data_IF_808125126176
#
_entry.id   IF_808125126176
#
_cell.length_a   1.000
_cell.length_b   1.000
_cell.length_c   1.000
_cell.angle_alpha   90.00
_cell.angle_beta   90.00
_cell.angle_gamma   90.00
#
_symmetry.space_group_name_H-M   'P 1'
#
loop_
_entity.id
_entity.type
_entity.pdbx_description
1 polymer ?
#
# COMPACT_ATOMS: atom_id res chain seq x y z
N UNK A 1 6.29 -10.61 -11.34
CA UNK A 1 6.84 -9.19 -10.91
C UNK A 1 5.64 -7.97 -10.84
N UNK A 2 5.73 -7.09 -9.49
CA UNK A 2 4.55 -6.19 -9.47
C UNK A 2 5.66 -5.37 -9.02
N UNK A 3 4.62 -4.44 -9.11
CA UNK A 3 5.67 -2.87 -8.64
C UNK A 3 5.01 -2.25 -7.45
N UNK A 4 5.80 -2.22 -6.43
CA UNK A 4 5.30 -2.20 -5.05
C UNK A 4 5.61 -0.57 -4.38
N UNK A 5 4.69 -0.21 -4.06
CA UNK A 5 4.81 1.33 -2.78
C UNK A 5 4.37 0.83 -1.46
N UNK A 6 5.34 1.82 -0.73
CA UNK A 6 4.63 2.03 0.39
C UNK A 6 4.38 3.37 1.22
N UNK A 7 3.59 3.17 2.17
CA UNK A 7 2.87 4.36 2.35
C UNK A 7 2.86 4.11 3.96
N UNK A 8 3.37 5.48 4.69
CA UNK A 8 3.68 4.91 5.76
C UNK A 8 3.42 6.14 6.70
N UNK A 9 3.12 6.00 8.36
CA UNK A 9 3.34 7.76 8.96
C UNK A 9 4.89 8.47 9.07
N UNK A 10 4.78 9.64 8.93
CA UNK A 10 5.80 10.42 8.40
C UNK A 10 6.98 10.10 9.77
N UNK A 11 5.62 10.14 10.79
CA UNK A 11 6.74 9.86 12.26
C UNK A 11 7.50 8.53 12.53
N UNK A 12 6.55 7.42 11.73
CA UNK A 12 7.33 5.89 12.18
C UNK A 12 8.76 6.11 11.85
N UNK A 13 9.47 6.82 11.26
CA UNK A 13 10.81 6.55 11.31
C UNK A 13 11.92 7.94 10.22
N UNK A 14 13.03 8.07 9.97
CA UNK A 14 13.58 9.32 9.74
C UNK A 14 13.61 8.47 7.83
N UNK A 15 14.09 9.52 7.14
CA UNK A 15 14.91 9.37 5.90
C UNK A 15 16.03 8.26 6.57
N UNK A 16 17.12 8.85 7.18
CA UNK A 16 18.41 8.36 8.03
C UNK A 16 18.05 7.03 8.27
N UNK A 17 17.16 6.63 9.04
CA UNK A 17 16.75 5.38 9.57
C UNK A 17 15.61 3.99 8.45
N UNK A 18 15.46 4.58 7.63
CA UNK A 18 14.17 3.93 6.79
C UNK A 18 14.82 2.98 6.80
N UNK A 19 15.96 2.78 6.27
CA UNK A 19 16.68 1.05 5.57
C UNK A 19 16.76 0.12 7.00
N UNK A 20 16.93 0.73 8.05
CA UNK A 20 16.83 -0.47 9.04
C UNK A 20 15.35 -0.58 9.82
N UNK A 21 14.52 0.97 9.60
CA UNK A 21 12.96 0.24 9.75
C UNK A 21 12.48 -0.32 9.06
N UNK A 22 12.69 -0.66 7.67
CA UNK A 22 11.79 -0.91 6.38
C UNK A 22 12.48 -2.57 6.36
N UNK A 23 13.65 -2.94 6.78
CA UNK A 23 14.06 -4.66 7.30
C UNK A 23 13.10 -4.62 8.25
N UNK A 24 13.10 -4.03 9.55
CA UNK A 24 12.30 -4.58 10.52
C UNK A 24 10.80 -4.71 10.25
N UNK A 25 10.48 -4.06 9.26
CA UNK A 25 8.63 -4.20 9.15
C UNK A 25 8.70 -5.57 8.05
N UNK A 26 9.82 -5.39 7.31
CA UNK A 26 9.31 -6.96 6.16
C UNK A 26 10.04 -7.84 7.26
N UNK A 27 10.92 -7.94 8.20
CA UNK A 27 11.11 -9.39 9.01
C UNK A 27 9.31 -9.68 9.64
N UNK A 28 8.96 -8.88 10.30
CA UNK A 28 7.36 -8.74 10.71
C UNK A 28 6.17 -9.78 10.13
N UNK A 29 6.80 -9.87 8.59
CA UNK A 29 5.73 -10.70 7.89
C UNK A 29 5.92 -11.79 7.93
N UNK A 30 7.18 -12.53 8.44
CA UNK A 30 7.43 -14.01 8.60
C UNK A 30 6.51 -14.40 9.88
N UNK A 31 6.40 -13.66 11.03
CA UNK A 31 5.52 -14.21 11.77
C UNK A 31 4.20 -14.26 11.93
N UNK A 32 3.53 -14.90 12.85
CA UNK A 32 2.05 -15.35 13.24
C UNK A 32 1.74 -13.44 13.05
N UNK A 33 0.16 -13.23 12.34
CA UNK A 33 -0.32 -12.33 12.33
C UNK A 33 -1.05 -11.88 11.12
N UNK A 34 -2.08 -10.83 11.39
CA UNK A 34 -2.86 -10.39 9.77
C UNK A 34 -2.89 -9.12 9.92
N UNK A 35 -2.10 -9.02 8.67
CA UNK A 35 -1.34 -8.10 7.65
C UNK A 35 -2.11 -7.94 6.73
N UNK A 36 -3.82 -8.01 6.62
CA UNK A 36 -4.60 -7.49 5.62
C UNK A 36 -5.49 -7.19 5.90
N UNK A 37 -5.68 -6.32 7.41
CA UNK A 37 -6.99 -5.41 8.12
C UNK A 37 -5.90 -4.05 8.50
N UNK A 38 -7.27 -3.48 8.14
CA UNK A 38 -6.97 -1.94 9.12
C UNK A 38 -6.96 -1.96 10.50
N UNK A 39 -7.62 -2.89 10.97
CA UNK A 39 -8.50 -2.85 12.39
C UNK A 39 -7.54 -1.83 13.60
N UNK A 40 -6.03 -2.14 13.31
CA UNK A 40 -4.75 -1.63 14.03
C UNK A 40 -4.17 -1.03 13.26
N UNK A 41 -4.88 0.24 12.51
CA UNK A 41 -3.97 1.11 11.90
C UNK A 41 -4.31 2.65 12.52
N UNK A 42 -3.84 3.45 12.32
CA UNK A 42 -4.05 4.95 12.41
C UNK A 42 -5.09 5.45 11.99
N UNK A 43 -5.37 6.33 11.85
CA UNK A 43 -6.52 6.93 11.24
C UNK A 43 -6.38 7.42 10.17
N UNK A 44 -4.80 7.97 9.46
CA UNK A 44 -4.54 8.41 8.30
C UNK A 44 -4.22 7.44 7.47
N UNK A 45 -4.07 5.86 8.17
CA UNK A 45 -3.94 4.84 7.63
C UNK A 45 -4.82 4.66 6.82
N UNK A 46 -6.03 4.09 7.73
CA UNK A 46 -7.45 3.36 7.48
C UNK A 46 -7.94 4.20 6.93
N UNK A 47 -8.27 6.18 6.45
CA UNK A 47 -8.90 6.85 5.24
C UNK A 47 -7.88 6.25 4.24
N UNK A 48 -6.78 6.08 3.83
CA UNK A 48 -6.11 6.38 3.01
C UNK A 48 -6.35 4.74 2.20
N UNK A 49 -6.43 3.88 3.16
CA UNK A 49 -6.66 2.55 2.60
C UNK A 49 -8.58 2.56 1.84
N UNK A 50 -9.02 3.16 2.42
CA UNK A 50 -10.97 2.92 2.11
C UNK A 50 -10.93 3.67 1.18
N UNK A 51 -9.97 5.45 0.85
CA UNK A 51 -10.24 5.81 -0.33
C UNK A 51 -9.82 5.16 -1.65
N UNK A 52 -8.55 4.10 -1.45
CA UNK A 52 -7.78 3.93 -2.41
C UNK A 52 -8.27 2.49 -3.00
N UNK A 53 -9.06 1.36 -1.84
CA UNK A 53 -9.90 0.44 -2.30
C UNK A 53 -10.75 0.92 -3.55
N UNK A 54 -11.18 2.04 -3.64
CA UNK A 54 -12.18 2.51 -4.60
C UNK A 54 -11.71 2.37 -5.91
N UNK A 55 -10.58 2.79 -6.14
CA UNK A 55 -9.63 2.58 -7.81
C UNK A 55 -9.03 1.62 -7.80
N UNK A 56 -8.48 0.82 -6.28
CA UNK A 56 -7.56 -0.38 -6.79
C UNK A 56 -8.02 -1.63 -5.44
N UNK A 57 -9.11 -2.18 -6.25
CA UNK A 57 -10.03 -2.69 -5.01
C UNK A 57 -8.86 -4.00 -4.58
N UNK A 58 -8.85 -4.53 -3.64
CA UNK A 58 -8.02 -5.43 -3.03
C UNK A 58 -8.30 -6.96 -3.63
N UNK A 59 -7.54 -7.78 -3.91
CA UNK A 59 -7.51 -9.38 -4.02
C UNK A 59 -7.46 -10.55 -2.98
N UNK A 60 -7.23 -9.68 -1.69
CA UNK A 60 -6.77 -9.98 -0.57
C UNK A 60 -7.41 -9.71 0.75
N UNK A 61 -7.55 -10.62 1.65
CA UNK A 61 -8.32 -9.52 3.07
C UNK A 61 -9.47 -9.44 2.64
N UNK A 62 -10.05 -8.83 4.24
CA UNK A 62 -12.00 -8.90 4.54
C UNK A 62 -12.37 -8.36 3.35
N UNK A 63 -11.78 -7.15 2.57
CA UNK A 63 -12.37 -6.71 1.56
C UNK A 63 -12.15 -6.94 0.49
N UNK A 64 -11.63 -8.30 -0.36
CA UNK A 64 -11.25 -8.59 -1.26
C UNK A 64 -12.43 -9.19 -2.30
N UNK A 65 -12.43 -8.77 -3.60
CA UNK A 65 -13.01 -8.88 -4.64
C UNK A 65 -13.61 -10.75 -4.68
N UNK A 66 -14.47 -10.89 -5.15
CA UNK A 66 -14.86 -12.30 -5.42
C UNK A 66 -14.19 -13.07 -6.34
N UNK A 67 -14.26 -13.90 -6.76
CA UNK A 67 -13.36 -14.63 -7.82
C UNK A 67 -13.97 -14.31 -9.29
N UNK A 68 -15.15 -13.78 -9.04
CA UNK A 68 -16.15 -13.62 -10.23
C UNK A 68 -15.94 -12.37 -10.76
N UNK A 69 -15.73 -11.53 -9.60
CA UNK A 69 -15.32 -9.84 -9.68
C UNK A 69 -14.13 -9.83 -10.23
N UNK A 70 -12.94 -10.67 -9.75
CA UNK A 70 -11.73 -10.36 -9.90
C UNK A 70 -11.46 -10.77 -11.83
N UNK A 71 -12.20 -11.82 -12.14
CA UNK A 71 -12.01 -12.17 -13.29
C UNK A 71 -12.53 -11.10 -14.15
N UNK A 72 -14.07 -10.54 -13.79
CA UNK A 72 -14.58 -9.22 -14.77
C UNK A 72 -13.64 -8.52 -14.94
N UNK A 73 -12.87 -7.94 -13.94
CA UNK A 73 -11.73 -6.50 -13.78
C UNK A 73 -10.79 -6.85 -14.89
N UNK A 74 -9.92 -8.22 -14.70
CA UNK A 74 -9.38 -8.59 -15.65
C UNK A 74 -9.67 -8.80 -17.00
N UNK A 75 -10.49 -8.94 -17.25
CA UNK A 75 -11.23 -8.99 -18.61
C UNK A 75 -11.64 -7.67 -19.30
N UNK A 76 -11.89 -6.92 -18.39
CA UNK A 76 -11.46 -4.97 -19.03
C UNK A 76 -10.78 -4.50 -19.05
N UNK A 77 -9.37 -5.23 -18.10
CA UNK A 77 -7.80 -4.35 -18.31
C UNK A 77 -8.20 -3.26 -16.88
N UNK A 78 -9.25 -3.88 -15.73
CA UNK A 78 -9.34 -2.93 -14.46
C UNK A 78 -8.01 -3.35 -13.97
N UNK A 79 -7.37 -2.84 -12.37
CA UNK A 79 -6.80 -3.08 -12.10
C UNK A 79 -7.27 -3.41 -10.37
N UNK A 80 -6.31 -4.41 -9.83
CA UNK A 80 -6.69 -4.71 -8.54
C UNK A 80 -5.43 -5.12 -7.45
N UNK A 81 -5.32 -4.90 -6.71
CA UNK A 81 -3.75 -4.60 -5.77
C UNK A 81 -3.83 -5.64 -4.04
N UNK A 82 -2.58 -5.81 -4.54
CA UNK A 82 -2.32 -6.37 -3.12
C UNK A 82 -1.46 -5.73 -2.14
N UNK A 83 -2.42 -5.76 -0.78
CA UNK A 83 -2.13 -5.05 0.50
C UNK A 83 -1.79 -5.71 1.23
N UNK A 84 -0.56 -5.35 1.93
CA UNK A 84 0.03 -6.00 3.76
C UNK A 84 -0.17 -4.25 4.62
N UNK A 85 -0.72 -4.41 4.85
CA UNK A 85 -1.14 -3.59 6.19
C UNK A 85 -0.36 -3.87 7.62
N UNK A 86 0.13 -2.36 8.21
CA UNK A 86 0.37 -2.69 9.68
C UNK A 86 -0.12 -1.46 10.47
N UNK A 87 0.20 -1.34 11.88
CA UNK A 87 -0.15 0.02 12.13
C UNK A 87 0.02 1.05 11.67
N UNK A 88 1.04 1.49 11.07
CA UNK A 88 1.75 2.53 10.86
C UNK A 88 2.15 2.49 9.07
N UNK A 89 1.21 1.73 8.24
CA UNK A 89 1.65 1.60 7.19
C UNK A 89 0.89 1.13 6.18
N UNK A 90 0.97 0.80 4.99
CA UNK A 90 0.90 0.18 3.79
C UNK A 90 1.59 -0.17 2.84
N UNK A 91 1.68 -1.52 2.41
CA UNK A 91 2.65 -1.58 1.56
C UNK A 91 1.64 -2.12 0.58
N UNK A 92 1.53 -1.90 -1.02
CA UNK A 92 1.37 -2.04 -1.99
C UNK A 92 1.70 -2.54 -3.25
N UNK A 93 1.14 -3.30 -4.12
CA UNK A 93 1.73 -4.53 -4.86
C UNK A 93 0.01 -4.30 -6.30
N UNK A 94 0.91 -3.93 -7.06
CA UNK A 94 0.06 -3.74 -8.60
C UNK A 94 0.53 -4.80 -9.52
N UNK A 95 -0.27 -4.82 -10.87
CA UNK A 95 1.15 -4.97 -12.14
C UNK A 95 1.76 -4.19 -12.49
N UNK A 96 2.91 -4.08 -12.87
CA UNK A 96 3.76 -3.21 -13.97
C UNK A 96 2.66 -1.96 -14.56
N UNK A 97 1.87 -3.01 -15.32
CA UNK A 97 0.88 -1.79 -16.38
C UNK A 97 0.25 -1.03 -15.16
N UNK A 98 0.17 -1.21 -14.32
CA UNK A 98 -1.14 -0.13 -13.75
C UNK A 98 -0.47 0.86 -13.18
N UNK A 99 1.27 0.96 -12.59
CA UNK A 99 2.32 1.16 -11.52
C UNK A 99 1.54 2.88 -11.82
N UNK A 100 1.80 3.41 -13.33
CA UNK A 100 1.91 4.81 -13.37
C UNK A 100 0.54 5.49 -12.99
N UNK A 101 -0.82 4.48 -12.59
CA UNK A 101 -2.11 5.27 -12.35
C UNK A 101 -1.82 5.12 -10.58
N UNK A 102 -1.06 3.82 -10.27
CA UNK A 102 -1.02 3.91 -8.87
C UNK A 102 -0.43 5.38 -8.22
N UNK A 103 0.89 5.37 -9.12
CA UNK A 103 1.92 6.32 -8.22
C UNK A 103 0.94 7.98 -8.65
N UNK A 104 0.49 7.88 -9.89
CA UNK A 104 -0.21 9.50 -9.70
C UNK A 104 -1.51 9.72 -8.47
N UNK A 105 -2.07 8.68 -8.34
CA UNK A 105 -3.38 8.90 -7.21
C UNK A 105 -2.61 8.07 -5.70
N UNK A 106 -1.88 7.86 -5.71
CA UNK A 106 -1.17 7.37 -4.43
C UNK A 106 -0.10 9.27 -3.66
N UNK A 107 0.08 9.89 -4.75
CA UNK A 107 0.87 10.75 -4.52
C UNK A 107 -0.23 12.16 -3.92
N UNK A 108 -1.02 12.06 -4.56
CA UNK A 108 -2.14 12.99 -4.47
C UNK A 108 -2.80 12.29 -2.62
N UNK A 109 -3.11 11.11 -2.96
CA UNK A 109 -3.53 10.67 -1.22
C UNK A 109 -3.09 11.12 -0.14
N UNK A 110 -1.73 10.29 -0.58
CA UNK A 110 -0.74 10.96 0.35
C UNK A 110 -0.49 12.20 0.89
N UNK A 111 -0.88 13.02 0.22
CA UNK A 111 -0.09 14.85 0.67
C UNK A 111 -1.74 15.23 1.46
N UNK A 112 -2.66 14.90 0.84
CA UNK A 112 -4.07 14.93 1.55
C UNK A 112 -3.66 14.51 3.04
N UNK A 113 -3.33 12.74 3.15
CA UNK A 113 -3.50 12.50 4.60
C UNK A 113 -2.30 12.46 5.44
N UNK A 114 -1.07 13.30 4.51
CA UNK A 114 -0.18 13.65 5.98
C UNK A 114 0.76 12.51 5.44
N UNK A 115 0.66 11.72 5.07
CA UNK A 115 1.72 10.48 4.88
C UNK A 115 2.38 10.32 3.64
N UNK A 116 3.60 9.66 4.47
CA UNK A 116 5.31 9.72 3.64
C UNK A 116 4.68 8.49 2.57
N UNK A 117 5.68 8.43 1.39
CA UNK A 117 5.76 7.51 0.63
C UNK A 117 6.65 6.92 0.15
N UNK A 118 7.38 5.71 0.27
CA UNK A 118 8.44 5.22 -0.04
C UNK A 118 8.31 4.19 -1.45
N UNK A 119 9.01 5.27 -2.86
CA UNK A 119 9.06 4.26 -4.50
C UNK A 119 10.47 3.19 -4.46
N UNK A 120 9.64 2.34 -3.69
CA UNK A 120 10.77 1.26 -3.19
C UNK A 120 10.71 0.14 -4.03
N UNK A 121 9.55 0.14 -5.08
CA UNK A 121 10.40 -0.52 -6.84
C UNK A 121 10.90 0.42 -7.82
N UNK A 122 11.70 1.72 -7.19
CA UNK A 122 12.37 2.27 -8.06
C UNK A 122 13.33 2.59 -7.31
N UNK A 123 14.16 3.82 -7.03
CA UNK A 123 15.24 4.22 -6.09
C UNK A 123 15.08 4.14 -4.77
N UNK A 124 14.01 3.66 -4.18
CA UNK A 124 13.49 3.74 -2.56
C UNK A 124 13.57 4.93 -2.38
N UNK A 125 13.48 5.83 -3.24
CA UNK A 125 12.96 7.46 -2.38
C UNK A 125 11.66 7.42 -1.87
N UNK A 126 11.76 8.82 -0.65
CA UNK A 126 11.14 8.84 0.24
C UNK A 126 10.43 10.52 -0.07
N UNK A 127 9.23 10.33 -0.17
CA UNK A 127 8.21 11.58 -0.21
C UNK A 127 7.52 12.38 1.10
N UNK A 128 8.03 13.68 1.69
CA UNK A 128 7.39 13.35 2.53
C UNK A 128 6.11 14.55 2.63
N UNK A 129 5.13 14.81 3.38
CA UNK A 129 4.64 16.06 3.33
C UNK A 129 4.90 17.30 4.05
#
# INVERSE_FOLDING_TARGET
MSYDILIFEPDSTTDEDFPRWWEQVVAQWDEPGDFSTIDGSTPAIRAFYRDLIRAFPPFNGPDALSDAELEEREEQGLPVADYTIGADYIYIGVGWSDANALVKIVGQMAWTQRLAVAYVSEDSSIFRP
#
